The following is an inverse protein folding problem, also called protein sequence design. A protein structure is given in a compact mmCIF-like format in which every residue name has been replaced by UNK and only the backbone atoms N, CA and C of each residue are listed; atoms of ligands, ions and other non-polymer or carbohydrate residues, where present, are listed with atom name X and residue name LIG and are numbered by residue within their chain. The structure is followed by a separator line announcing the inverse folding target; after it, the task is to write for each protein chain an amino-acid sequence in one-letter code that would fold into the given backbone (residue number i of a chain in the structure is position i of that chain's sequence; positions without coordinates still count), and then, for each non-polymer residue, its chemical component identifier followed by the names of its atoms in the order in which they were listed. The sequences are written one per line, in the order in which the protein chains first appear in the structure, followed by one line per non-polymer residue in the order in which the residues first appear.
data_IF_541225691639
#
_entry.id   IF_541225691639
#
_cell.length_a   1.000
_cell.length_b   1.000
_cell.length_c   1.000
_cell.angle_alpha   90.00
_cell.angle_beta   90.00
_cell.angle_gamma   90.00
#
_symmetry.space_group_name_H-M   'P 1'
#
loop_
_entity.id
_entity.type
_entity.pdbx_description
1 polymer ?
#
# COMPACT_ATOMS: atom_id res chain seq x y z
N UNK A 1 -14.09 7.36 20.24
CA UNK A 1 -12.93 6.72 20.58
C UNK A 1 -13.29 5.15 21.65
N UNK A 2 -13.26 3.85 21.19
CA UNK A 2 -13.05 3.24 22.02
C UNK A 2 -11.56 2.67 22.73
N UNK A 3 -11.13 3.34 23.74
CA UNK A 3 -9.72 3.26 24.18
C UNK A 3 -9.61 1.45 24.76
N UNK A 4 -10.54 0.55 25.02
CA UNK A 4 -10.08 -0.77 25.00
C UNK A 4 -10.56 -1.88 24.07
N UNK A 5 -10.67 -1.20 22.47
CA UNK A 5 -10.79 -2.04 21.38
C UNK A 5 -9.67 -2.33 20.96
N UNK A 6 -8.85 -3.80 21.30
CA UNK A 6 -7.39 -4.25 21.31
C UNK A 6 -7.37 -4.44 19.61
N UNK A 7 -8.08 -4.11 18.71
CA UNK A 7 -7.92 -4.26 17.17
C UNK A 7 -7.53 -2.84 17.06
N UNK A 8 -8.20 -1.78 17.50
CA UNK A 8 -8.41 -0.09 16.89
C UNK A 8 -6.85 -0.11 17.66
N UNK A 9 -6.61 -0.50 18.80
CA UNK A 9 -5.49 0.10 19.87
C UNK A 9 -4.15 -0.55 18.75
N UNK A 10 -4.06 -1.99 17.94
CA UNK A 10 -2.91 -2.58 17.17
C UNK A 10 -3.21 -1.75 16.06
N UNK A 11 -4.39 -1.26 15.32
CA UNK A 11 -4.02 -0.57 14.05
C UNK A 11 -3.58 1.42 13.77
N UNK A 12 -4.08 1.39 15.30
CA UNK A 12 -3.08 2.72 15.85
C UNK A 12 -1.62 2.76 15.63
N UNK A 13 -0.90 1.90 16.41
CA UNK A 13 0.42 1.55 16.67
C UNK A 13 0.93 1.18 14.73
N UNK A 14 -0.08 1.04 14.03
CA UNK A 14 0.25 0.88 12.34
C UNK A 14 0.42 1.81 11.68
N UNK A 15 -0.51 2.73 12.11
CA UNK A 15 -1.02 4.07 11.61
C UNK A 15 0.06 5.29 12.34
N UNK A 16 0.45 5.34 13.89
CA UNK A 16 1.53 6.19 13.92
C UNK A 16 2.85 6.17 13.22
N UNK A 17 3.02 5.12 13.27
CA UNK A 17 4.63 4.26 12.55
C UNK A 17 4.88 4.89 10.89
N UNK A 18 3.36 4.21 10.53
CA UNK A 18 3.40 4.44 9.18
C UNK A 18 3.47 6.04 8.51
N UNK A 19 2.36 6.61 9.41
CA UNK A 19 2.30 8.26 9.37
C UNK A 19 3.27 8.82 9.10
N UNK A 20 4.17 8.87 10.40
CA UNK A 20 5.21 9.51 10.85
C UNK A 20 6.74 8.86 10.06
N UNK A 21 7.02 7.86 9.70
CA UNK A 21 8.34 7.43 8.83
C UNK A 21 7.89 7.35 7.55
N UNK A 22 6.34 7.57 6.67
CA UNK A 22 6.31 7.31 5.80
C UNK A 22 5.23 8.27 4.78
N UNK A 23 4.25 7.98 5.68
CA UNK A 23 3.32 8.63 4.32
C UNK A 23 3.22 9.72 4.53
N UNK A 24 3.24 10.84 5.86
CA UNK A 24 3.87 12.06 5.83
C UNK A 24 4.64 12.69 5.39
N UNK A 25 5.54 12.27 4.80
CA UNK A 25 6.96 12.33 4.51
C UNK A 25 6.66 12.32 3.17
N UNK A 26 6.32 11.65 1.94
CA UNK A 26 5.67 11.43 1.02
C UNK A 26 4.51 12.92 1.14
N UNK A 27 3.55 12.52 1.38
CA UNK A 27 2.66 14.13 1.49
C UNK A 27 3.36 15.45 1.17
N UNK A 28 4.23 15.30 2.07
CA UNK A 28 5.50 16.70 2.47
C UNK A 28 5.58 17.12 0.89
N UNK A 29 6.65 16.25 0.86
CA UNK A 29 7.44 16.11 -0.69
C UNK A 29 6.34 16.89 -1.78
N UNK A 30 5.29 15.75 -2.07
CA UNK A 30 4.45 16.04 -2.97
C UNK A 30 3.82 16.94 -2.73
N UNK A 31 3.75 17.84 -1.94
CA UNK A 31 3.18 19.45 -1.46
C UNK A 31 4.16 20.29 -2.27
N UNK A 32 5.47 19.98 -1.71
CA UNK A 32 6.22 21.18 -2.36
C UNK A 32 6.48 21.14 -3.85
N UNK A 33 6.58 19.95 -4.42
CA UNK A 33 6.58 20.00 -5.53
C UNK A 33 5.43 20.71 -6.25
N UNK A 34 4.10 20.15 -5.62
CA UNK A 34 2.85 20.96 -6.67
C UNK A 34 2.99 22.44 -6.12
N UNK A 35 3.32 22.89 -4.69
CA UNK A 35 3.61 24.20 -4.57
C UNK A 35 4.29 25.18 -5.81
N UNK A 36 5.68 24.47 -6.10
CA UNK A 36 6.27 25.01 -7.31
C UNK A 36 5.88 25.05 -8.82
N UNK A 37 4.72 24.32 -8.78
CA UNK A 37 3.87 24.18 -10.26
C UNK A 37 4.59 23.61 -10.91
N UNK A 38 4.76 22.46 -10.38
CA UNK A 38 5.12 20.95 -11.27
C UNK A 38 3.52 20.42 -11.17
N UNK A 39 3.29 19.19 -11.96
CA UNK A 39 2.45 18.62 -12.21
C UNK A 39 2.94 16.95 -11.22
N UNK A 40 1.99 16.90 -10.18
CA UNK A 40 2.54 15.86 -9.42
C UNK A 40 1.00 15.07 -9.51
N UNK A 41 1.44 13.18 -9.36
CA UNK A 41 0.65 12.52 -9.26
C UNK A 41 0.82 11.71 -7.98
N UNK A 42 -0.36 11.79 -7.23
CA UNK A 42 -0.57 10.60 -6.28
C UNK A 42 -1.18 9.55 -6.09
N UNK A 43 -0.80 8.39 -5.29
CA UNK A 43 -1.55 7.45 -5.21
C UNK A 43 -1.80 6.99 -3.76
N UNK A 44 -2.36 5.91 -3.46
CA UNK A 44 -2.64 5.06 -2.16
C UNK A 44 -3.04 3.96 -2.28
N UNK A 45 -1.99 3.22 -2.16
CA UNK A 45 -1.94 1.24 -3.02
C UNK A 45 -2.89 0.69 -1.43
N UNK A 46 -4.07 0.11 -2.04
CA UNK A 46 -4.56 -0.56 -1.40
C UNK A 46 -5.44 -2.21 -1.68
N UNK A 47 -4.48 -2.41 -2.52
CA UNK A 47 -4.64 -4.18 -2.65
C UNK A 47 -3.96 -5.36 -1.96
N UNK A 48 -4.59 -6.18 -1.82
CA UNK A 48 -3.80 -7.37 -0.36
C UNK A 48 -3.55 -8.23 -1.73
N UNK A 49 -2.39 -9.16 -2.17
CA UNK A 49 -2.49 -10.05 -2.36
C UNK A 49 -3.49 -11.36 -2.32
N UNK A 50 -4.36 -12.24 -3.05
CA UNK A 50 -5.16 -13.17 -2.41
C UNK A 50 -3.84 -14.09 -1.72
N UNK A 51 -2.37 -14.75 -2.40
CA UNK A 51 -1.93 -15.47 -1.56
C UNK A 51 -1.12 -14.99 -0.72
N UNK A 52 -1.40 -13.44 0.03
CA UNK A 52 -0.14 -12.92 0.70
C UNK A 52 -0.19 -13.88 2.02
N UNK A 53 1.21 -14.20 1.83
CA UNK A 53 1.59 -15.22 3.38
C UNK A 53 1.79 -14.26 4.76
N UNK A 54 1.34 -13.15 4.64
CA UNK A 54 1.59 -12.30 6.35
C UNK A 54 0.06 -12.52 6.98
N UNK A 55 0.05 -12.52 8.19
CA UNK A 55 -1.33 -12.54 8.77
C UNK A 55 -2.20 -11.69 8.41
N UNK A 56 -3.67 -11.79 8.27
CA UNK A 56 -4.97 -11.25 7.61
C UNK A 56 -4.66 -10.08 8.24
N UNK A 57 -4.49 -9.54 9.33
CA UNK A 57 -4.68 -8.08 10.15
C UNK A 57 -3.37 -7.39 9.68
N UNK A 58 -2.79 -7.76 9.03
CA UNK A 58 -1.16 -6.80 8.46
C UNK A 58 -1.52 -5.86 7.17
N UNK A 59 -3.06 -6.01 6.94
CA UNK A 59 -3.36 -5.30 5.76
C UNK A 59 -2.48 -5.05 4.58
N UNK A 60 -2.49 -4.18 4.17
CA UNK A 60 -1.48 -4.14 2.79
C UNK A 60 -0.37 -3.10 3.57
N UNK A 61 1.01 -3.99 3.54
CA UNK A 61 2.36 -4.05 4.26
C UNK A 61 2.78 -2.80 3.38
N UNK A 62 3.79 -2.20 3.56
CA UNK A 62 4.97 -1.86 2.75
C UNK A 62 6.02 -2.39 2.02
N UNK A 63 5.91 -2.01 0.80
CA UNK A 63 6.81 -3.10 -0.74
C UNK A 63 5.67 -3.94 -1.17
N UNK A 64 4.24 -4.44 -0.94
CA UNK A 64 3.17 -5.25 -1.18
C UNK A 64 2.70 -4.29 -2.81
N UNK A 65 3.08 -3.35 -3.13
CA UNK A 65 3.17 -2.92 -4.56
C UNK A 65 3.83 -3.60 -5.37
N UNK A 66 5.43 -3.52 -5.37
CA UNK A 66 6.27 -4.14 -5.73
C UNK A 66 5.92 -5.08 -6.74
N UNK A 67 5.93 -6.54 -6.42
CA UNK A 67 5.09 -7.20 -7.29
C UNK A 67 4.35 -6.94 -8.31
N UNK A 68 3.26 -6.14 -8.09
CA UNK A 68 2.01 -6.00 -8.88
C UNK A 68 3.03 -5.01 -10.35
N UNK A 69 3.98 -3.54 -9.85
CA UNK A 69 4.59 -2.94 -10.40
C UNK A 69 5.47 -3.71 -11.64
N UNK A 70 6.30 -4.59 -10.96
CA UNK A 70 7.47 -5.39 -11.75
C UNK A 70 6.21 -6.55 -12.60
N UNK A 71 4.89 -6.76 -12.69
CA UNK A 71 4.81 -7.64 -13.39
C UNK A 71 4.50 -9.40 -13.04
N UNK A 72 5.40 -9.35 -11.73
CA UNK A 72 5.49 -10.71 -10.61
C UNK A 72 4.03 -11.30 -11.20
N UNK A 73 2.80 -11.00 -10.84
CA UNK A 73 0.92 -11.07 -11.52
C UNK A 73 1.32 -12.17 -12.54
N UNK A 74 1.94 -11.92 -13.78
CA UNK A 74 1.96 -12.13 -15.21
C UNK A 74 3.02 -13.49 -15.02
N UNK A 75 3.64 -14.44 -14.53
CA UNK A 75 4.25 -15.25 -13.96
C UNK A 75 3.42 -16.60 -14.13
N UNK A 76 3.62 -17.36 -15.12
CA UNK A 76 2.63 -18.44 -15.09
C UNK A 76 2.62 -19.30 -14.39
N UNK A 77 4.21 -19.47 -13.75
CA UNK A 77 4.34 -20.57 -12.26
C UNK A 77 3.71 -20.08 -11.37
N UNK A 78 3.49 -18.78 -10.67
CA UNK A 78 2.63 -18.68 -10.13
C UNK A 78 1.53 -18.39 -9.76
N UNK A 79 0.30 -18.41 -8.22
CA UNK A 79 -0.55 -18.63 -8.15
C UNK A 79 -1.46 -17.31 -8.36
N UNK A 80 -1.11 -15.90 -9.17
CA UNK A 80 -1.69 -14.67 -9.36
C UNK A 80 -3.54 -15.41 -9.93
N UNK A 81 -4.41 -14.43 -8.83
CA UNK A 81 -6.07 -14.31 -10.12
C UNK A 81 -5.50 -13.63 -11.57
N UNK A 82 -6.65 -13.91 -12.04
CA UNK A 82 -6.72 -13.16 -13.45
C UNK A 82 -7.19 -11.63 -12.89
N UNK A 83 -7.67 -11.75 -12.16
CA UNK A 83 -8.22 -10.23 -11.24
C UNK A 83 -6.66 -9.26 -11.15
N UNK A 84 -5.54 -10.08 -10.44
CA UNK A 84 -4.11 -9.75 -10.04
C UNK A 84 -3.48 -9.22 -11.43
N UNK A 85 -3.95 -9.99 -12.19
CA UNK A 85 -2.63 -9.84 -13.33
C UNK A 85 -3.15 -8.50 -14.58
N UNK A 86 -4.60 -8.18 -14.14
CA UNK A 86 -5.31 -7.51 -15.03
C UNK A 86 -5.14 -6.10 -14.27
N UNK A 87 -5.38 -5.82 -12.86
CA UNK A 87 -4.51 -5.09 -11.53
C UNK A 87 -2.54 -4.89 -12.05
N UNK A 88 -2.03 -5.58 -11.93
CA UNK A 88 -0.55 -5.61 -12.58
C UNK A 88 -0.34 -4.65 -13.87
N UNK A 89 -1.36 -5.40 -14.83
CA UNK A 89 -1.00 -4.50 -16.39
C UNK A 89 -1.83 -3.26 -16.29
N UNK A 90 -2.53 -2.68 -15.71
CA UNK A 90 -3.31 -1.30 -15.35
C UNK A 90 -2.34 -0.18 -14.40
N UNK A 91 -1.23 -1.17 -13.68
CA UNK A 91 -0.75 0.16 -12.96
C UNK A 91 0.79 0.25 -13.57
#
# INVERSE_FOLDING_TARGET
TEPDNPNSNRDALDKMVGDYHFTCNVNEFAQRYAEEGNNVYMYLYTHRSKGNPWPRWTGVMHGDEINYVFGEPLNPTLGYTEDEKDFSRKI
#
